data_IF_693074255931
#
_entry.id   IF_693074255931
#
_cell.length_a   1.000
_cell.length_b   1.000
_cell.length_c   1.000
_cell.angle_alpha   90.00
_cell.angle_beta   90.00
_cell.angle_gamma   90.00
#
_symmetry.space_group_name_H-M   'P 1'
#
loop_
_entity.id
_entity.type
_entity.pdbx_description
1 polymer ?
#
# COMPACT_ATOMS: atom_id res chain seq x y z
N UNK A 1 -68.62 -42.26 -25.63
CA UNK A 1 -67.08 -42.73 -25.67
C UNK A 1 -66.83 -41.21 -25.69
N UNK A 2 -66.15 -40.99 -24.31
CA UNK A 2 -65.73 -40.15 -24.23
C UNK A 2 -64.41 -40.34 -22.95
N UNK A 3 -63.22 -39.78 -23.64
CA UNK A 3 -62.55 -38.91 -22.23
C UNK A 3 -60.99 -38.85 -22.84
N UNK A 4 -60.67 -37.75 -23.62
CA UNK A 4 -59.25 -36.82 -23.73
C UNK A 4 -58.83 -37.10 -22.59
N UNK A 5 -57.50 -37.88 -22.60
CA UNK A 5 -56.57 -37.32 -21.30
C UNK A 5 -55.75 -36.06 -21.74
N UNK A 6 -56.45 -35.09 -21.52
CA UNK A 6 -54.96 -33.98 -21.53
C UNK A 6 -53.81 -34.35 -20.08
N UNK A 7 -52.91 -33.92 -19.91
CA UNK A 7 -51.85 -34.33 -19.10
C UNK A 7 -52.00 -33.30 -18.04
N UNK A 8 -52.40 -33.05 -17.07
CA UNK A 8 -52.63 -31.49 -16.09
C UNK A 8 -50.58 -31.97 -16.05
N UNK A 9 -50.21 -30.96 -16.19
CA UNK A 9 -48.87 -30.57 -15.41
C UNK A 9 -49.18 -29.62 -14.59
N UNK A 10 -49.01 -30.20 -13.21
CA UNK A 10 -49.35 -29.49 -12.30
C UNK A 10 -47.96 -28.22 -12.02
N UNK A 11 -48.36 -26.96 -12.37
CA UNK A 11 -47.39 -25.93 -11.67
C UNK A 11 -45.99 -26.59 -10.58
N UNK A 12 -44.99 -26.52 -10.57
CA UNK A 12 -44.12 -26.61 -9.78
C UNK A 12 -44.00 -25.01 -9.87
N UNK A 13 -44.92 -24.45 -9.12
CA UNK A 13 -44.26 -22.67 -8.86
C UNK A 13 -43.91 -22.91 -7.34
N UNK A 14 -42.50 -22.18 -7.36
CA UNK A 14 -42.18 -21.30 -6.22
C UNK A 14 -42.31 -22.08 -5.11
N UNK A 15 -40.91 -23.34 -5.20
CA UNK A 15 -40.16 -23.87 -3.82
C UNK A 15 -38.59 -23.00 -4.15
N UNK A 16 -38.75 -21.73 -4.54
CA UNK A 16 -37.35 -20.96 -3.95
C UNK A 16 -37.55 -21.22 -2.88
N UNK A 17 -36.01 -22.38 -2.14
CA UNK A 17 -35.93 -21.87 -1.20
C UNK A 17 -35.03 -20.94 -0.87
N UNK A 18 -36.64 -19.93 -0.43
CA UNK A 18 -35.98 -18.85 0.63
C UNK A 18 -34.89 -19.46 2.03
N UNK A 19 -33.91 -19.46 1.30
CA UNK A 19 -33.03 -19.78 3.26
C UNK A 19 -33.53 -18.33 3.74
N UNK A 20 -33.84 -18.79 4.96
CA UNK A 20 -33.76 -17.28 5.93
C UNK A 20 -32.54 -16.79 5.52
N UNK A 21 -32.57 -15.61 4.45
CA UNK A 21 -31.89 -14.64 4.92
C UNK A 21 -31.71 -14.26 6.45
N UNK A 22 -30.41 -14.99 6.97
CA UNK A 22 -30.48 -15.08 8.35
C UNK A 22 -29.99 -13.18 8.90
N UNK A 23 -30.74 -12.17 9.48
CA UNK A 23 -30.85 -11.27 10.14
C UNK A 23 -29.50 -10.88 10.86
N UNK A 24 -28.55 -11.35 10.70
CA UNK A 24 -27.34 -11.29 10.90
C UNK A 24 -26.26 -10.19 10.03
N UNK A 25 -25.85 -8.95 10.82
CA UNK A 25 -25.19 -8.00 10.19
C UNK A 25 -24.03 -8.97 9.92
N UNK A 26 -23.42 -9.53 8.71
CA UNK A 26 -22.47 -9.65 7.80
C UNK A 26 -21.88 -8.84 7.29
N UNK A 27 -20.52 -8.57 7.82
CA UNK A 27 -19.60 -7.54 7.59
C UNK A 27 -19.34 -8.29 5.52
N UNK A 28 -19.59 -7.12 4.72
CA UNK A 28 -19.67 -7.15 3.45
C UNK A 28 -17.62 -7.64 3.20
N UNK A 29 -17.03 -8.48 3.65
CA UNK A 29 -15.44 -8.97 3.50
C UNK A 29 -15.34 -8.97 2.08
N UNK A 30 -15.96 -10.03 1.17
CA UNK A 30 -15.68 -10.30 0.18
C UNK A 30 -15.71 -9.29 -0.72
N UNK A 31 -16.55 -8.51 -0.84
CA UNK A 31 -16.67 -7.17 -1.82
C UNK A 31 -15.88 -5.95 -1.14
N UNK A 32 -15.63 -5.89 -0.07
CA UNK A 32 -14.42 -5.12 0.23
C UNK A 32 -13.02 -5.77 -0.32
N UNK A 33 -12.84 -6.93 0.30
CA UNK A 33 -11.34 -7.19 -0.37
C UNK A 33 -11.27 -7.28 -1.57
N UNK A 34 -12.44 -7.40 -2.46
CA UNK A 34 -12.22 -6.88 -4.06
C UNK A 34 -12.09 -5.41 -4.22
N UNK A 35 -12.51 -4.69 -3.50
CA UNK A 35 -12.46 -2.99 -3.58
C UNK A 35 -11.12 -2.70 -3.19
N UNK A 36 -10.70 -3.18 -1.86
CA UNK A 36 -9.20 -3.15 -1.58
C UNK A 36 -8.13 -3.57 -2.64
N UNK A 37 -8.38 -4.70 -3.27
CA UNK A 37 -7.63 -5.27 -4.13
C UNK A 37 -7.42 -4.61 -4.88
N UNK A 38 -8.20 -4.18 -5.88
CA UNK A 38 -8.01 -3.50 -6.78
C UNK A 38 -7.72 -2.32 -6.48
N UNK A 39 -7.43 -1.18 -5.43
CA UNK A 39 -7.06 0.07 -5.17
C UNK A 39 -5.49 -0.60 -4.72
N UNK A 40 -5.33 -1.59 -3.84
CA UNK A 40 -3.75 -1.56 -4.12
C UNK A 40 -3.13 -1.94 -5.26
N UNK A 41 -3.89 -2.80 -5.78
CA UNK A 41 -3.26 -2.77 -7.09
C UNK A 41 -3.14 -2.14 -8.31
N UNK A 42 -4.01 -1.02 -8.66
CA UNK A 42 -4.06 0.07 -9.49
C UNK A 42 -2.94 1.31 -8.48
N UNK A 43 -2.61 1.44 -7.42
CA UNK A 43 -1.84 2.58 -6.97
C UNK A 43 -0.23 1.53 -6.84
N UNK A 44 -0.28 0.38 -6.57
CA UNK A 44 1.07 0.08 -6.86
C UNK A 44 1.71 0.08 -8.47
N UNK A 45 0.87 0.10 -9.29
CA UNK A 45 1.16 0.22 -10.40
C UNK A 45 1.55 1.87 -11.43
N UNK A 46 0.80 2.35 -10.60
CA UNK A 46 0.76 3.89 -10.84
C UNK A 46 2.37 4.24 -10.31
N UNK A 47 2.77 3.48 -8.91
CA UNK A 47 3.74 3.95 -8.31
C UNK A 47 5.02 3.21 -9.30
N UNK A 48 4.43 1.82 -9.52
CA UNK A 48 5.36 1.12 -10.62
C UNK A 48 5.72 1.99 -12.02
N UNK A 49 5.10 2.43 -12.73
CA UNK A 49 4.86 3.30 -13.69
C UNK A 49 6.03 4.85 -13.77
N UNK A 50 5.38 5.40 -12.98
CA UNK A 50 6.35 6.43 -12.48
C UNK A 50 7.93 6.40 -11.64
N UNK A 51 7.96 5.27 -11.05
CA UNK A 51 9.26 4.70 -10.89
C UNK A 51 10.15 4.39 -12.08
N UNK A 52 9.37 3.64 -12.95
CA UNK A 52 10.43 3.28 -14.17
C UNK A 52 10.37 4.33 -14.99
N UNK A 53 9.83 5.34 -15.50
CA UNK A 53 9.93 6.71 -16.02
C UNK A 53 11.36 7.25 -15.32
N UNK A 54 11.32 7.41 -14.02
CA UNK A 54 12.54 7.85 -13.43
C UNK A 54 13.72 7.08 -13.65
N UNK A 55 14.04 6.07 -13.20
CA UNK A 55 14.86 4.55 -13.28
C UNK A 55 15.13 4.61 -15.30
N UNK A 56 14.28 5.23 -16.11
CA UNK A 56 14.92 5.33 -17.67
C UNK A 56 15.54 6.51 -17.61
N UNK A 57 15.87 7.64 -16.76
CA UNK A 57 16.62 8.69 -16.86
C UNK A 57 17.58 8.62 -15.63
N UNK A 58 17.59 8.11 -14.74
CA UNK A 58 18.91 7.59 -14.02
C UNK A 58 20.03 7.26 -14.95
N UNK A 59 20.92 7.46 -14.49
CA UNK A 59 22.23 6.34 -14.64
C UNK A 59 23.13 6.07 -13.48
N UNK A 60 23.64 5.29 -13.25
CA UNK A 60 24.36 4.62 -12.22
C UNK A 60 25.93 5.65 -12.33
N UNK A 61 25.99 5.95 -11.52
CA UNK A 61 27.23 6.32 -10.73
C UNK A 61 28.61 5.43 -11.10
N UNK A 62 29.59 5.95 -11.73
CA UNK A 62 30.50 5.36 -12.14
C UNK A 62 31.62 5.45 -11.32
N UNK A 63 32.19 4.85 -10.24
CA UNK A 63 33.13 5.07 -9.29
C UNK A 63 34.20 4.43 -9.43
N UNK A 64 35.38 4.47 -9.18
CA UNK A 64 36.51 4.13 -9.51
C UNK A 64 37.18 3.29 -8.38
N UNK A 65 36.81 1.88 -7.94
CA UNK A 65 37.66 1.39 -6.81
C UNK A 65 38.94 0.34 -7.45
N UNK A 66 40.21 1.04 -6.95
CA UNK A 66 41.55 0.55 -7.69
C UNK A 66 41.22 1.27 -9.19
N UNK A 67 42.12 0.51 -9.90
CA UNK A 67 42.06 0.59 -11.46
C UNK A 67 40.99 -0.15 -12.36
N UNK A 68 39.76 -0.61 -11.88
CA UNK A 68 38.53 -0.68 -12.55
C UNK A 68 37.56 -0.06 -12.51
N UNK A 69 36.45 0.38 -13.19
CA UNK A 69 35.27 1.09 -13.11
C UNK A 69 34.55 -0.15 -12.69
N UNK A 70 33.74 0.33 -11.47
CA UNK A 70 32.57 0.19 -10.78
C UNK A 70 31.66 0.98 -10.90
N UNK A 71 30.18 -0.03 -11.36
CA UNK A 71 28.79 0.96 -11.33
C UNK A 71 28.34 0.44 -10.24
N UNK A 72 27.63 1.29 -9.73
CA UNK A 72 26.69 1.31 -8.50
C UNK A 72 25.18 1.04 -8.52
N UNK A 73 25.13 0.02 -7.54
CA UNK A 73 24.07 -1.10 -8.04
C UNK A 73 22.75 -0.38 -7.66
N UNK A 74 22.02 -0.58 -8.61
CA UNK A 74 20.65 0.22 -8.90
C UNK A 74 19.14 -0.55 -8.25
N UNK A 75 18.93 -0.36 -7.20
CA UNK A 75 17.40 -1.07 -6.94
C UNK A 75 16.62 -1.31 -8.30
N UNK A 76 16.38 -2.30 -8.38
CA UNK A 76 15.17 -2.92 -9.04
C UNK A 76 14.04 -2.09 -9.23
N UNK A 77 13.54 -1.52 -10.30
CA UNK A 77 12.54 -0.82 -10.30
C UNK A 77 10.63 -0.65 -9.47
N UNK A 78 10.55 -2.05 -9.45
CA UNK A 78 9.95 -2.69 -8.83
C UNK A 78 9.80 -2.59 -7.30
N UNK A 79 11.20 -3.02 -6.87
CA UNK A 79 11.43 -2.58 -5.19
C UNK A 79 10.98 -1.34 -5.04
N UNK A 80 11.80 -0.48 -5.49
CA UNK A 80 11.68 0.86 -5.70
C UNK A 80 10.12 1.89 -5.97
N UNK A 81 9.35 0.91 -6.54
CA UNK A 81 8.19 1.50 -6.54
C UNK A 81 7.45 1.17 -5.15
N UNK A 82 7.62 -0.03 -4.82
CA UNK A 82 7.31 -0.58 -3.79
C UNK A 82 7.54 0.36 -2.29
N UNK A 83 8.73 0.54 -2.37
CA UNK A 83 9.37 2.22 -1.29
C UNK A 83 8.61 3.17 -1.55
N UNK A 84 8.72 3.75 -2.36
CA UNK A 84 7.45 5.11 -2.76
C UNK A 84 5.99 4.54 -2.39
N UNK A 85 5.13 3.61 -3.01
CA UNK A 85 4.00 3.12 -2.08
C UNK A 85 3.61 3.51 -0.78
N UNK A 86 5.10 1.85 -0.07
CA UNK A 86 4.68 2.20 1.14
C UNK A 86 5.20 3.85 2.04
N UNK A 87 5.87 4.61 1.68
CA UNK A 87 6.26 5.83 1.82
C UNK A 87 5.43 6.90 1.89
N UNK A 88 4.24 6.75 1.47
CA UNK A 88 3.05 7.00 0.88
C UNK A 88 2.39 7.29 2.46
N UNK A 89 2.07 6.08 2.76
CA UNK A 89 1.48 5.62 4.21
C UNK A 89 2.75 5.90 5.42
N UNK A 90 3.84 6.76 5.03
CA UNK A 90 4.48 7.40 6.11
C UNK A 90 5.65 5.97 7.20
N UNK A 91 5.55 4.80 6.20
CA UNK A 91 6.59 4.25 6.43
C UNK A 91 7.93 4.16 6.44
N UNK A 92 8.76 4.09 7.27
CA UNK A 92 10.53 4.11 7.32
C UNK A 92 10.94 2.83 6.61
N UNK A 93 12.17 2.73 6.58
CA UNK A 93 13.22 2.22 6.36
C UNK A 93 14.50 1.65 7.06
N UNK A 94 14.74 0.59 6.66
CA UNK A 94 16.36 0.17 7.93
C UNK A 94 17.11 -0.37 6.83
N UNK A 95 18.50 -0.31 7.01
CA UNK A 95 19.63 -0.76 6.44
C UNK A 95 20.01 -1.94 7.69
N UNK A 96 20.25 -3.10 7.78
CA UNK A 96 20.62 -3.91 8.59
C UNK A 96 19.89 -3.77 10.26
N UNK A 97 18.60 -3.16 9.84
CA UNK A 97 17.41 -3.18 11.18
C UNK A 97 17.49 -1.83 11.88
N UNK A 98 18.42 -0.81 11.28
CA UNK A 98 19.13 0.25 11.50
C UNK A 98 17.97 1.70 10.72
N UNK A 99 17.56 2.57 11.11
CA UNK A 99 16.83 3.75 10.30
C UNK A 99 17.43 4.41 9.42
N UNK A 100 17.39 4.38 8.30
CA UNK A 100 17.45 4.64 6.86
C UNK A 100 16.68 6.14 6.59
N UNK A 101 16.86 7.16 6.22
CA UNK A 101 16.31 8.09 5.08
C UNK A 101 16.38 7.54 3.43
N UNK A 102 15.20 7.25 2.58
CA UNK A 102 15.65 6.53 1.42
C UNK A 102 16.16 7.57 0.72
N UNK A 103 16.12 9.01 0.54
CA UNK A 103 16.84 10.04 0.39
C UNK A 103 18.75 10.03 0.39
N UNK A 104 19.08 9.01 1.16
CA UNK A 104 20.73 8.64 1.18
C UNK A 104 20.94 7.70 0.49
N UNK A 105 20.25 6.72 0.07
CA UNK A 105 20.23 5.88 -0.91
C UNK A 105 20.75 5.76 -2.32
N UNK A 106 22.14 5.97 -2.99
CA UNK A 106 22.21 5.93 -4.36
C UNK A 106 20.92 5.37 -5.32
N UNK A 107 20.06 5.75 -5.60
CA UNK A 107 18.93 5.24 -6.65
C UNK A 107 18.32 6.25 -7.45
N UNK A 108 17.00 5.47 -8.10
CA UNK A 108 15.91 5.76 -8.61
C UNK A 108 14.77 6.62 -7.21
N UNK A 109 14.84 6.10 -6.24
CA UNK A 109 13.63 6.30 -5.00
C UNK A 109 14.29 7.96 -4.87
N UNK A 110 15.74 8.10 -4.67
CA UNK A 110 15.98 9.62 -4.93
C UNK A 110 16.04 10.97 -6.12
N UNK A 111 15.55 9.97 -7.20
CA UNK A 111 15.38 10.20 -8.61
C UNK A 111 13.52 10.91 -8.03
N UNK A 112 12.51 10.39 -6.98
CA UNK A 112 11.40 10.62 -7.04
C UNK A 112 11.71 11.97 -6.11
N UNK A 113 12.53 12.18 -5.44
CA UNK A 113 13.38 13.44 -4.37
C UNK A 113 13.86 14.45 -5.43
N UNK A 114 13.91 14.36 -6.56
CA UNK A 114 14.62 15.75 -7.48
C UNK A 114 13.57 16.57 -7.53
N UNK A 115 13.89 17.49 -8.11
CA UNK A 115 12.92 18.99 -8.53
C UNK A 115 12.26 19.09 -9.41
N UNK A 116 12.23 17.86 -10.67
CA UNK A 116 11.50 17.58 -11.67
C UNK A 116 10.18 17.20 -11.18
N UNK A 117 10.97 16.23 -9.92
CA UNK A 117 9.59 14.99 -9.66
C UNK A 117 8.87 15.09 -8.18
N UNK A 118 9.31 16.74 -7.54
CA UNK A 118 8.83 17.16 -6.77
C UNK A 118 6.85 16.98 -6.56
N UNK A 119 6.38 17.63 -7.59
CA UNK A 119 4.93 17.56 -8.14
C UNK A 119 4.61 15.77 -8.23
N UNK A 120 4.90 14.72 -8.39
CA UNK A 120 5.30 13.22 -8.25
C UNK A 120 4.65 13.26 -7.05
N UNK A 121 5.35 13.01 -6.28
CA UNK A 121 4.86 12.74 -4.97
C UNK A 121 4.05 13.33 -4.35
N UNK A 122 2.98 14.42 -4.26
CA UNK A 122 2.05 15.50 -4.21
C UNK A 122 0.92 14.40 -5.28
N UNK A 123 1.24 14.24 -6.45
CA UNK A 123 0.55 13.42 -6.96
C UNK A 123 0.05 11.44 -6.81
N UNK A 124 1.12 10.98 -5.92
CA UNK A 124 0.88 9.76 -5.67
C UNK A 124 0.16 9.69 -4.37
N UNK A 125 1.19 10.57 -3.70
CA UNK A 125 0.10 10.86 -2.24
C UNK A 125 -1.64 10.61 -2.89
N UNK A 126 -1.78 11.50 -3.12
CA UNK A 126 -3.34 11.95 -3.77
C UNK A 126 -3.83 10.92 -4.03
N UNK A 127 -3.33 10.53 -5.11
CA UNK A 127 -3.52 9.13 -5.90
C UNK A 127 -3.84 7.64 -5.02
N UNK A 128 -2.59 7.65 -4.07
CA UNK A 128 -2.48 6.54 -2.86
C UNK A 128 -3.82 6.80 -2.15
N UNK A 129 -3.94 7.80 -1.08
CA UNK A 129 -4.95 8.00 -0.18
C UNK A 129 -6.56 8.34 -1.10
N UNK A 130 -6.18 9.17 -2.45
CA UNK A 130 -8.13 8.98 -2.86
C UNK A 130 -7.94 7.63 -3.60
N UNK A 131 -7.10 6.29 -3.20
CA UNK A 131 -8.06 5.58 -3.71
C UNK A 131 -8.45 4.79 -2.99
N UNK A 132 -7.35 4.45 -1.43
CA UNK A 132 -8.39 3.92 -0.52
C UNK A 132 -9.53 4.64 -0.37
N UNK A 133 -9.91 5.86 -0.50
CA UNK A 133 -10.97 6.18 -0.25
C UNK A 133 -12.08 5.83 -1.31
N UNK A 134 -11.80 6.15 -2.23
CA UNK A 134 -12.61 5.61 -3.39
C UNK A 134 -13.06 4.35 -3.48
N UNK A 135 -12.09 3.21 -2.77
CA UNK A 135 -12.13 2.17 -2.30
C UNK A 135 -13.56 1.75 -1.17
N UNK A 136 -13.12 2.70 0.20
CA UNK A 136 -13.84 2.42 1.12
C UNK A 136 -15.26 3.34 0.93
N UNK A 137 -15.92 4.32 -0.21
CA UNK A 137 -16.89 5.17 -0.82
C UNK A 137 -17.23 4.04 -1.13
N UNK A 138 -16.93 3.04 -2.59
CA UNK A 138 -17.25 2.13 -3.37
C UNK A 138 -18.33 1.10 -2.64
N UNK A 139 -17.84 0.60 -1.77
CA UNK A 139 -18.23 -0.54 -0.59
C UNK A 139 -19.09 0.04 -0.04
N UNK A 140 -19.02 0.95 0.47
CA UNK A 140 -20.41 1.26 1.04
C UNK A 140 -21.58 1.75 0.38
N UNK A 141 -21.31 2.24 -0.74
CA UNK A 141 -22.45 2.59 -1.99
C UNK A 141 -22.50 1.22 -2.40
N UNK A 142 -22.18 0.10 -2.60
CA UNK A 142 -22.23 -1.17 -3.32
C UNK A 142 -23.49 -2.06 -2.31
N UNK A 143 -23.26 -1.51 -0.76
CA UNK A 143 -23.89 -2.54 0.47
C UNK A 143 -24.93 -1.24 0.32
N UNK A 144 -25.72 -0.20 0.74
CA UNK A 144 -26.28 0.27 0.35
C UNK A 144 -26.16 0.43 1.87
N UNK A 145 -25.39 1.05 2.88
CA UNK A 145 -24.72 1.48 3.58
C UNK A 145 -25.98 2.14 4.58
N UNK A 146 -26.92 1.53 5.53
CA UNK A 146 -28.00 2.68 6.05
C UNK A 146 -27.97 3.33 7.44
N UNK A 147 -26.65 3.43 7.45
CA UNK A 147 -25.66 5.02 8.08
C UNK A 147 -24.42 4.90 8.65
N UNK A 148 -23.80 6.25 9.43
CA UNK A 148 -22.55 6.28 9.73
C UNK A 148 -21.82 4.88 10.00
N UNK A 149 -22.25 4.23 11.16
CA UNK A 149 -22.06 3.13 11.42
C UNK A 149 -21.42 2.23 10.65
N UNK A 150 -22.48 1.75 10.07
CA UNK A 150 -22.81 0.60 8.81
C UNK A 150 -21.65 0.97 7.60
N UNK A 151 -21.78 2.16 7.09
CA UNK A 151 -21.08 2.82 6.09
C UNK A 151 -19.27 2.48 6.70
N UNK A 152 -19.15 3.21 8.20
CA UNK A 152 -17.50 2.53 8.64
C UNK A 152 -17.34 1.10 9.17
N UNK A 153 -18.52 0.51 9.10
CA UNK A 153 -18.01 -0.97 9.15
C UNK A 153 -17.79 -1.26 7.94
N UNK A 154 -18.54 -1.25 6.41
CA UNK A 154 -18.39 -1.70 5.19
C UNK A 154 -16.91 -1.09 4.38
N UNK A 155 -16.27 0.04 5.12
CA UNK A 155 -15.55 1.05 4.81
C UNK A 155 -13.85 -0.11 5.67
N UNK A 156 -14.26 -0.89 6.56
CA UNK A 156 -13.40 -1.09 7.18
C UNK A 156 -12.51 -2.78 6.35
N UNK A 157 -13.53 -3.03 5.51
CA UNK A 157 -13.45 -4.48 4.77
C UNK A 157 -12.30 -4.36 3.83
N UNK A 158 -11.98 -3.08 3.33
CA UNK A 158 -10.96 -2.71 2.30
C UNK A 158 -9.53 -2.67 2.89
N UNK A 159 -9.68 -3.09 4.37
CA UNK A 159 -7.99 -3.08 4.37
C UNK A 159 -7.39 -4.61 4.20
N UNK A 160 -8.03 -5.98 4.53
CA UNK A 160 -6.89 -6.94 4.50
C UNK A 160 -6.37 -7.17 3.15
N UNK A 161 -6.80 -6.70 1.68
CA UNK A 161 -5.74 -6.34 0.99
C UNK A 161 -4.51 -5.72 1.05
N UNK A 162 -4.58 -4.53 1.80
CA UNK A 162 -3.36 -3.39 2.27
C UNK A 162 -2.35 -4.49 3.19
N UNK A 163 -3.09 -5.04 4.29
CA UNK A 163 -2.29 -5.47 4.99
C UNK A 163 -1.79 -6.95 4.37
N UNK A 164 -2.22 -8.00 3.51
CA UNK A 164 -1.46 -8.54 2.99
C UNK A 164 -0.39 -8.00 2.03
N UNK A 165 -0.96 -7.12 1.53
CA UNK A 165 0.55 -6.06 0.38
C UNK A 165 1.69 -5.89 1.25
N UNK A 166 1.02 -4.78 2.46
CA UNK A 166 2.30 -4.25 3.32
C UNK A 166 2.76 -5.21 3.94
N UNK A 167 2.30 -6.40 3.91
CA UNK A 167 3.43 -7.98 4.77
C UNK A 167 4.43 -8.28 3.27
N UNK A 168 3.81 -8.45 2.63
CA UNK A 168 4.59 -9.03 1.56
C UNK A 168 5.71 -8.46 1.07
N UNK A 169 5.27 -6.72 1.11
CA UNK A 169 6.16 -5.64 0.44
C UNK A 169 7.43 -5.34 1.36
N UNK A 170 7.36 -6.02 2.40
CA UNK A 170 8.16 -5.45 3.80
C UNK A 170 9.30 -6.62 3.43
N UNK A 171 8.86 -7.86 3.40
CA UNK A 171 10.02 -9.24 2.95
C UNK A 171 10.24 -9.25 1.74
N UNK A 172 9.49 -8.92 0.51
CA UNK A 172 9.88 -9.31 -0.82
C UNK A 172 10.61 -7.37 -1.62
N UNK A 173 10.25 -6.84 -0.98
CA UNK A 173 10.75 -5.49 -1.56
C UNK A 173 12.21 -4.75 -0.88
N UNK A 174 12.54 -6.32 -0.40
CA UNK A 174 14.40 -5.79 0.02
C UNK A 174 15.25 -5.90 -0.55
N UNK A 175 16.73 -5.17 -0.51
CA UNK A 175 17.65 -4.81 -1.70
C UNK A 175 18.82 -5.07 -0.84
N UNK A 176 20.10 -5.69 -1.33
CA UNK A 176 21.73 -5.94 -0.88
C UNK A 176 22.05 -5.33 -1.34
N UNK A 177 22.97 -4.43 -0.94
CA UNK A 177 23.98 -3.96 -1.55
C UNK A 177 25.53 -4.20 -0.77
N UNK A 178 26.27 -4.51 -1.94
CA UNK A 178 27.54 -5.29 -2.43
C UNK A 178 28.78 -4.24 -2.89
N UNK A 179 28.37 -3.45 -3.75
CA UNK A 179 29.43 -2.81 -4.49
C UNK A 179 29.45 -1.25 -3.00
N UNK A 180 30.91 -0.75 -3.02
CA UNK A 180 31.56 -0.08 -2.19
C UNK A 180 31.22 1.24 -1.96
N UNK A 181 30.95 1.88 -3.28
CA UNK A 181 30.51 3.42 -3.13
C UNK A 181 28.65 2.94 -2.54
N UNK A 182 27.90 2.22 -2.92
CA UNK A 182 26.36 2.31 -2.36
C UNK A 182 26.93 1.61 -0.92
N UNK A 183 27.61 0.70 -0.31
CA UNK A 183 27.70 0.37 1.07
C UNK A 183 28.12 1.24 2.11
N UNK A 184 29.41 2.47 1.15
CA UNK A 184 29.90 3.52 2.09
C UNK A 184 28.37 4.55 2.65
N UNK A 185 27.65 5.14 1.35
CA UNK A 185 26.76 5.86 1.47
C UNK A 185 25.61 5.48 2.32
N UNK A 186 25.47 4.18 2.45
CA UNK A 186 24.35 3.44 3.15
C UNK A 186 25.18 3.63 5.29
N UNK A 187 26.30 3.59 4.93
CA UNK A 187 26.98 3.64 6.50
C UNK A 187 27.21 5.47 6.79
N UNK A 188 27.21 6.01 6.04
CA UNK A 188 27.23 7.54 6.34
C UNK A 188 26.17 8.27 6.89
N UNK A 189 24.84 7.37 6.11
CA UNK A 189 23.67 7.46 6.23
C UNK A 189 22.67 7.11 7.96
N UNK A 190 23.67 6.09 8.26
CA UNK A 190 23.45 4.92 9.44
C UNK A 190 24.76 5.22 10.30
N UNK A 191 24.74 6.12 11.01
CA UNK A 191 26.40 6.20 12.03
C UNK A 191 26.71 4.76 13.15
N UNK A 192 25.52 4.26 12.98
CA UNK A 192 25.19 3.31 14.72
C UNK A 192 26.13 1.97 13.72
N UNK A 193 26.03 1.58 12.21
CA UNK A 193 26.57 0.61 11.50
C UNK A 193 28.24 1.09 11.46
N UNK A 194 29.05 0.09 12.39
CA UNK A 194 30.62 0.14 12.30
C UNK A 194 31.34 -0.16 10.70
N UNK A 195 31.79 0.92 10.70
CA UNK A 195 32.40 1.01 9.28
C UNK A 195 32.88 -0.24 9.34
N UNK A 196 34.03 -0.58 9.82
CA UNK A 196 35.02 -2.08 10.17
C UNK A 196 34.06 -3.16 10.10
N UNK A 197 32.81 -3.51 10.06
CA UNK A 197 32.00 -5.07 9.86
C UNK A 197 31.54 -4.84 8.34
N UNK A 198 31.81 -3.78 7.73
CA UNK A 198 31.27 -4.38 6.33
C UNK A 198 32.55 -3.61 5.32
N UNK A 199 33.37 -3.15 5.55
CA UNK A 199 34.31 -2.42 4.38
C UNK A 199 35.89 -2.75 5.17
N UNK A 200 36.27 -3.07 4.55
CA UNK A 200 38.13 -3.24 4.33
C UNK A 200 38.82 -1.58 3.60
N UNK A 201 38.68 -1.49 5.51
CA UNK A 201 39.50 0.41 4.97
C UNK A 201 40.84 0.18 3.98
N UNK A 202 41.34 -0.73 4.26
CA UNK A 202 42.66 -1.06 3.33
C UNK A 202 42.72 -1.28 1.43
N UNK A 203 41.68 -2.18 1.85
CA UNK A 203 41.93 -2.80 0.33
C UNK A 203 40.57 -2.23 -0.61
N UNK A 204 40.11 -1.24 0.54
CA UNK A 204 38.73 -0.44 -0.46
C UNK A 204 37.46 -1.66 -1.00
N UNK A 205 37.57 -2.37 0.23
CA UNK A 205 36.45 -3.65 -0.53
C UNK A 205 35.39 -4.02 0.61
N UNK A 206 34.14 -4.51 -0.15
CA UNK A 206 33.24 -4.74 1.12
C UNK A 206 33.53 -5.93 1.33
N UNK A 207 33.34 -5.94 2.88
CA UNK A 207 33.32 -7.46 3.26
C UNK A 207 31.94 -8.03 3.89
N UNK A 208 31.12 -7.50 4.17
CA UNK A 208 29.62 -7.50 4.09
C UNK A 208 28.45 -6.43 3.14
N UNK A 209 28.04 -7.39 2.90
CA UNK A 209 26.62 -7.14 2.30
C UNK A 209 25.70 -5.95 3.08
N UNK A 210 24.79 -4.61 2.79
CA UNK A 210 24.32 -4.27 3.50
C UNK A 210 22.81 -4.36 3.03
N UNK A 211 22.12 -4.60 3.76
CA UNK A 211 20.38 -5.56 3.72
C UNK A 211 19.38 -3.97 3.58
N UNK A 212 18.53 -3.68 2.51
CA UNK A 212 17.94 -2.48 2.82
C UNK A 212 16.81 -2.97 2.62
N UNK A 213 15.58 -2.00 3.19
CA UNK A 213 14.09 -2.96 2.97
C UNK A 213 13.28 -1.73 4.05
N UNK A 214 11.75 -2.47 3.85
CA UNK A 214 10.90 -1.14 4.45
C UNK A 214 11.07 -1.91 5.86
N UNK A 215 10.74 -0.54 7.09
CA UNK A 215 10.57 -1.28 8.48
C UNK A 215 9.49 -2.35 8.57
N UNK A 216 9.62 -3.47 8.76
CA UNK A 216 8.32 -4.45 8.72
C UNK A 216 7.10 -3.78 9.72
N UNK A 217 8.00 -3.44 10.98
CA UNK A 217 6.78 -3.22 12.20
C UNK A 217 5.75 -1.81 11.36
N UNK A 218 6.73 -0.83 10.33
CA UNK A 218 5.77 0.26 10.10
C UNK A 218 4.83 -0.31 8.90
N UNK A 219 5.49 -1.20 7.98
CA UNK A 219 4.94 -1.74 6.86
C UNK A 219 3.75 -2.35 7.14
N UNK A 220 3.08 -3.20 8.15
CA UNK A 220 2.09 -3.49 8.66
C UNK A 220 1.74 -2.91 9.67
N UNK A 221 2.09 -1.88 10.34
CA UNK A 221 1.04 -1.18 11.32
C UNK A 221 0.49 0.32 10.18
N UNK A 222 1.24 0.83 9.73
CA UNK A 222 0.70 1.81 8.97
C UNK A 222 0.48 1.48 7.53
N UNK A 223 1.11 0.93 6.86
CA UNK A 223 0.56 0.72 5.85
C UNK A 223 -0.35 -0.27 5.08
N UNK A 224 -0.73 -1.47 6.38
CA UNK A 224 -1.54 -2.80 6.32
C UNK A 224 -2.79 -2.20 6.63
N UNK A 225 -2.73 -1.29 8.19
CA UNK A 225 -3.66 -1.36 8.65
C UNK A 225 -4.25 -0.03 9.15
N UNK A 226 -3.44 0.86 9.44
CA UNK A 226 -3.51 2.75 10.09
C UNK A 226 -4.19 3.18 9.73
N UNK A 227 -3.78 3.48 8.20
CA UNK A 227 -3.74 4.26 6.88
C UNK A 227 -5.21 3.54 6.33
N UNK A 228 -5.15 2.19 5.86
CA UNK A 228 -6.18 1.92 4.81
C UNK A 228 -7.35 2.11 5.55
N UNK A 229 -7.53 1.73 6.58
CA UNK A 229 -8.95 1.72 7.66
C UNK A 229 -9.66 3.28 8.21
N UNK A 230 -8.31 4.34 8.25
CA UNK A 230 -8.56 5.32 8.44
C UNK A 230 -9.34 6.14 7.30
N UNK A 231 -8.63 6.04 5.82
CA UNK A 231 -9.11 6.46 4.79
C UNK A 231 -10.18 5.64 4.25
N UNK A 232 -10.05 4.49 4.59
CA UNK A 232 -11.18 3.65 3.67
C UNK A 232 -12.53 4.11 4.64
N UNK A 233 -12.64 4.69 6.05
CA UNK A 233 -13.73 4.45 7.09
C UNK A 233 -13.97 5.92 6.57
N UNK A 234 -13.02 6.61 6.28
CA UNK A 234 -13.13 8.52 5.56
C UNK A 234 -14.45 8.38 4.13
N UNK A 235 -13.48 7.51 3.13
CA UNK A 235 -14.09 7.51 2.07
C UNK A 235 -15.54 6.88 2.24
N UNK A 236 -15.92 5.94 2.91
CA UNK A 236 -16.77 5.24 3.25
C UNK A 236 -18.20 6.10 4.09
N UNK A 237 -17.88 7.11 5.00
CA UNK A 237 -18.47 8.10 5.43
C UNK A 237 -18.86 9.11 4.76
N UNK A 238 -18.58 9.51 3.34
CA UNK A 238 -18.98 10.63 2.61
C UNK A 238 -20.10 10.24 2.11
N UNK A 239 -20.64 8.83 1.80
CA UNK A 239 -21.65 8.61 1.76
C UNK A 239 -22.91 8.81 2.06
N UNK A 240 -22.75 9.70 3.55
CA UNK A 240 -23.44 9.48 4.46
C UNK A 240 -23.81 10.94 5.24
N UNK A 241 -23.81 12.02 4.48
CA UNK A 241 -23.22 13.41 4.41
C UNK A 241 -23.88 14.05 5.40
N UNK A 242 -25.34 14.12 4.97
CA UNK A 242 -26.42 14.90 5.54
C UNK A 242 -26.86 13.83 7.30
N UNK A 243 -26.70 12.72 7.27
CA UNK A 243 -26.70 12.32 8.66
C UNK A 243 -25.38 12.03 9.67
N UNK A 244 -24.47 12.55 9.34
CA UNK A 244 -23.46 12.75 9.96
C UNK A 244 -23.37 14.39 10.34
N UNK A 245 -23.75 14.86 9.90
CA UNK A 245 -23.89 16.65 10.04
C UNK A 245 -24.95 16.52 11.50
N UNK A 246 -25.92 16.10 11.25
CA UNK A 246 -27.09 15.93 12.09
C UNK A 246 -26.88 15.04 13.10
N UNK A 247 -25.79 14.09 13.66
CA UNK A 247 -25.03 13.45 14.45
C UNK A 247 -24.10 14.19 14.97
N UNK A 248 -23.41 15.04 13.81
CA UNK A 248 -22.52 16.30 15.14
C UNK A 248 -23.35 17.42 15.41
N UNK A 249 -24.43 17.78 15.02
CA UNK A 249 -24.98 18.89 15.68
C UNK A 249 -25.89 18.31 16.89
N UNK A 250 -25.97 17.38 17.08
CA UNK A 250 -26.80 17.05 18.05
C UNK A 250 -26.12 16.48 19.29
N UNK A 251 -24.65 15.97 18.64
CA UNK A 251 -24.09 15.83 20.33
C UNK A 251 -23.28 16.99 20.69
N UNK A 252 -23.28 18.31 19.59
CA UNK A 252 -22.59 19.49 19.83
C UNK A 252 -24.04 20.43 21.18
N UNK A 253 -25.22 20.38 21.25
CA UNK A 253 -26.65 20.54 21.28
C UNK A 253 -26.47 19.66 22.95
N UNK A 254 -26.08 18.69 22.88
CA UNK A 254 -25.97 17.65 24.20
C UNK A 254 -24.95 18.23 25.17
N UNK A 255 -24.54 19.18 24.87
CA UNK A 255 -22.43 19.51 25.66
C UNK A 255 -22.74 21.11 26.47
N UNK A 256 -24.34 21.62 25.94
CA UNK A 256 -24.80 23.26 26.02
C UNK A 256 -25.60 23.53 26.88
#
# INVERSE_FOLDING_TARGET
MSDGKQLDYEDESDVQRQVPQDGGSDLPVKEGAVFGAIAVVATYLTHLFLTMIASARTMPEVNTTGDSPVMTDLVGSWIAAGWSYLGMFGVGFEANGESIVLGNIPNNAAALTNTPFLFSGVILFAVTVGTVMAAGYGIARYTDADGPVEAAKAGITVVPPYLVFAALAAFVMTTTFSDYATVMSALEAVPVLESDQFIDAQEQTVTSDIEVGPSTSDAILFAGIVFPAVFAIVGALITQGEDIIDAAIAKVDEQT
#
